data_IF_969216545146
#
_entry.id   IF_969216545146
#
_cell.length_a   1.000
_cell.length_b   1.000
_cell.length_c   1.000
_cell.angle_alpha   90.00
_cell.angle_beta   90.00
_cell.angle_gamma   90.00
#
_symmetry.space_group_name_H-M   'P 1'
#
loop_
_entity.id
_entity.type
_entity.pdbx_description
1 polymer ?
#
# COMPACT_ATOMS: atom_id res chain seq x y z
N UNK A 1 -39.57 -1.79 38.97
CA UNK A 1 -39.53 -0.26 38.09
C UNK A 1 -39.60 0.57 36.83
N UNK A 2 -39.71 1.68 36.71
CA UNK A 2 -41.03 2.35 36.17
C UNK A 2 -39.74 2.45 34.62
N UNK A 3 -40.93 1.77 33.16
CA UNK A 3 -39.84 1.33 32.15
C UNK A 3 -39.02 3.06 31.48
N UNK A 4 -39.72 4.21 32.36
CA UNK A 4 -39.10 5.76 31.86
C UNK A 4 -38.07 5.60 32.76
N UNK A 5 -37.40 5.04 33.47
CA UNK A 5 -36.28 4.88 34.34
C UNK A 5 -35.13 4.18 33.48
N UNK A 6 -35.56 3.16 32.97
CA UNK A 6 -34.62 2.15 32.11
C UNK A 6 -34.20 2.89 31.07
N UNK A 7 -35.45 3.51 29.95
CA UNK A 7 -35.33 4.24 29.12
C UNK A 7 -34.32 5.41 29.77
N UNK A 8 -34.14 6.23 30.44
CA UNK A 8 -33.61 7.32 30.27
C UNK A 8 -31.84 6.90 30.87
N UNK A 9 -31.77 5.73 31.12
CA UNK A 9 -30.43 5.19 31.53
C UNK A 9 -30.16 4.44 30.14
N UNK A 10 -30.78 3.90 28.86
CA UNK A 10 -30.64 3.41 28.11
C UNK A 10 -30.02 4.47 27.08
N UNK A 11 -30.06 5.49 27.23
CA UNK A 11 -30.22 6.80 26.02
C UNK A 11 -28.88 7.55 26.20
N UNK A 12 -27.83 7.80 27.64
CA UNK A 12 -26.34 7.94 27.37
C UNK A 12 -25.83 6.49 26.85
N UNK A 13 -26.09 5.12 26.93
CA UNK A 13 -25.59 4.16 26.62
C UNK A 13 -25.27 3.90 25.13
N UNK A 14 -26.30 4.61 24.22
CA UNK A 14 -26.00 4.71 22.92
C UNK A 14 -25.12 5.81 22.30
N UNK A 15 -25.21 6.95 23.18
CA UNK A 15 -24.12 7.64 22.63
C UNK A 15 -22.84 8.04 22.56
N UNK A 16 -22.66 6.79 23.49
CA UNK A 16 -21.22 6.34 23.49
C UNK A 16 -20.09 5.65 22.79
N UNK A 17 -21.03 5.31 21.57
CA UNK A 17 -20.50 4.61 20.25
C UNK A 17 -19.67 5.28 19.08
N UNK A 18 -19.84 6.73 19.11
CA UNK A 18 -19.14 7.66 18.14
C UNK A 18 -17.90 7.72 18.33
N UNK A 19 -17.48 7.10 16.46
CA UNK A 19 -15.91 7.04 16.40
C UNK A 19 -15.39 8.62 16.20
N UNK A 20 -14.45 9.02 17.57
CA UNK A 20 -14.19 10.37 17.31
C UNK A 20 -13.38 10.80 16.39
N UNK A 21 -13.57 12.08 15.91
CA UNK A 21 -12.33 12.44 15.17
C UNK A 21 -10.92 12.13 15.53
N UNK A 22 -10.52 12.15 16.14
CA UNK A 22 -8.65 11.70 16.50
C UNK A 22 -8.81 10.59 16.48
N UNK A 23 -9.59 9.71 16.10
CA UNK A 23 -8.81 8.22 15.60
C UNK A 23 -9.01 8.39 13.97
N UNK A 24 -9.76 9.05 13.12
CA UNK A 24 -10.28 9.09 11.73
C UNK A 24 -9.07 9.97 10.84
N UNK A 25 -8.45 11.25 11.48
CA UNK A 25 -7.95 12.43 11.07
C UNK A 25 -6.27 11.40 11.47
N UNK A 26 -5.35 11.88 10.27
CA UNK A 26 -3.95 11.82 9.71
C UNK A 26 -3.43 13.12 10.46
N UNK A 27 -2.11 12.73 10.66
CA UNK A 27 -1.26 14.13 10.48
C UNK A 27 -1.32 14.89 11.39
N UNK A 28 -1.66 14.57 12.82
CA UNK A 28 -2.29 15.01 14.21
C UNK A 28 -0.91 14.94 14.67
N UNK A 29 -0.50 16.09 15.83
CA UNK A 29 0.58 16.60 16.58
C UNK A 29 0.90 15.16 17.79
N UNK A 30 1.91 14.64 17.50
CA UNK A 30 2.19 13.92 18.66
C UNK A 30 2.07 14.08 20.27
N UNK A 31 1.44 13.20 20.97
CA UNK A 31 1.30 13.69 22.58
C UNK A 31 0.00 14.65 22.40
N UNK A 32 -0.64 15.43 21.99
CA UNK A 32 -1.60 16.13 22.21
C UNK A 32 -3.03 15.58 22.15
N UNK A 33 -3.30 14.60 21.08
CA UNK A 33 -4.56 13.49 21.06
C UNK A 33 -4.20 12.22 21.63
N UNK A 34 -3.15 12.02 22.21
CA UNK A 34 -3.15 10.85 22.82
C UNK A 34 -2.16 9.78 21.72
N UNK A 35 -1.76 10.21 20.74
CA UNK A 35 -1.16 9.57 19.71
C UNK A 35 0.71 9.49 20.34
N UNK A 36 0.82 8.26 19.84
CA UNK A 36 2.32 8.09 20.82
C UNK A 36 3.60 8.56 19.76
N UNK A 37 3.79 9.29 20.80
CA UNK A 37 5.37 9.81 19.86
C UNK A 37 6.54 8.93 19.13
N UNK A 38 6.63 9.30 18.18
CA UNK A 38 7.27 7.93 16.59
C UNK A 38 8.54 8.86 16.42
N UNK A 39 9.53 8.46 17.21
CA UNK A 39 10.84 8.82 16.94
C UNK A 39 11.91 7.79 16.09
N UNK A 40 11.92 8.25 14.57
CA UNK A 40 12.77 7.45 13.50
C UNK A 40 13.36 8.91 12.98
N UNK A 41 14.70 8.92 13.13
CA UNK A 41 16.30 9.50 11.53
C UNK A 41 16.38 8.88 10.41
N UNK A 42 15.67 9.58 9.82
CA UNK A 42 15.25 9.39 8.59
C UNK A 42 16.19 9.84 7.52
N UNK A 43 17.52 8.79 7.39
CA UNK A 43 18.41 9.22 6.31
C UNK A 43 17.55 8.53 4.94
N UNK A 44 17.37 9.51 3.84
CA UNK A 44 16.91 8.85 2.62
C UNK A 44 17.57 8.22 1.97
N UNK A 45 17.91 6.86 1.39
CA UNK A 45 18.97 6.44 0.46
C UNK A 45 18.15 6.09 -0.58
N UNK A 46 18.68 6.20 -1.73
CA UNK A 46 18.45 5.50 -2.86
C UNK A 46 18.30 4.07 -2.93
N UNK A 47 17.04 4.02 -3.70
CA UNK A 47 16.98 2.40 -3.70
C UNK A 47 17.72 1.45 -4.36
N UNK A 48 18.35 0.62 -3.25
CA UNK A 48 19.46 -0.26 -3.84
C UNK A 48 18.99 -1.43 -4.50
N UNK A 49 19.26 -2.19 -5.69
CA UNK A 49 18.76 -3.30 -6.42
C UNK A 49 18.98 -4.48 -6.18
N UNK A 50 17.54 -5.37 -5.84
CA UNK A 50 17.53 -6.62 -5.01
C UNK A 50 17.38 -7.62 -6.44
N UNK A 51 17.67 -8.87 -5.62
CA UNK A 51 17.39 -9.98 -6.82
C UNK A 51 16.10 -9.86 -6.90
N UNK A 52 15.93 -10.26 -9.11
CA UNK A 52 14.30 -10.21 -9.06
C UNK A 52 13.48 -8.87 -9.13
N UNK A 53 14.44 -7.98 -9.16
CA UNK A 53 14.39 -6.61 -9.92
C UNK A 53 14.72 -6.75 -11.54
N UNK A 54 13.74 -5.85 -12.22
CA UNK A 54 13.63 -6.04 -13.47
C UNK A 54 14.47 -4.41 -13.87
N UNK A 55 15.32 -4.62 -14.86
CA UNK A 55 15.70 -2.96 -15.56
C UNK A 55 15.18 -2.58 -16.56
N UNK A 56 14.64 -1.51 -17.72
CA UNK A 56 15.24 -1.59 -18.39
C UNK A 56 16.17 -0.64 -18.71
N UNK A 57 17.17 -0.58 -19.66
CA UNK A 57 17.81 -0.32 -20.45
C UNK A 57 18.10 0.36 -21.66
N UNK A 58 18.10 1.40 -21.91
CA UNK A 58 18.52 2.32 -23.14
C UNK A 58 19.32 3.23 -23.55
N UNK A 59 20.29 2.56 -24.70
CA UNK A 59 21.56 3.16 -24.66
C UNK A 59 21.50 4.31 -25.74
N UNK A 60 21.40 5.24 -25.54
CA UNK A 60 21.43 6.70 -26.43
C UNK A 60 22.46 6.58 -27.29
N UNK A 61 22.84 6.46 -28.81
CA UNK A 61 24.15 6.88 -29.10
C UNK A 61 23.90 7.88 -30.69
N UNK A 62 24.98 9.07 -30.90
CA UNK A 62 25.13 9.57 -31.75
C UNK A 62 25.04 8.85 -33.44
N UNK A 63 25.75 7.65 -32.82
CA UNK A 63 25.54 6.76 -34.52
C UNK A 63 24.22 5.80 -34.13
N UNK A 64 23.36 5.91 -35.34
CA UNK A 64 22.63 4.87 -35.40
C UNK A 64 22.90 3.25 -35.30
N UNK A 65 23.96 3.16 -35.85
CA UNK A 65 24.14 1.40 -36.16
C UNK A 65 24.50 1.11 -34.56
N UNK A 66 24.67 1.80 -33.79
CA UNK A 66 25.19 1.65 -31.90
C UNK A 66 23.88 1.72 -31.49
N UNK A 67 23.07 2.57 -31.65
CA UNK A 67 21.53 2.55 -31.15
C UNK A 67 20.83 1.24 -31.86
N UNK A 68 21.16 0.91 -33.10
CA UNK A 68 20.15 -0.16 -33.01
C UNK A 68 20.99 -1.75 -32.79
N UNK A 69 22.42 -1.84 -32.10
CA UNK A 69 23.16 -2.62 -31.59
C UNK A 69 22.50 -2.87 -30.57
N UNK A 70 22.53 -2.23 -29.33
CA UNK A 70 21.84 -2.39 -27.98
C UNK A 70 20.40 -2.48 -27.71
N UNK A 71 19.56 -1.68 -28.88
CA UNK A 71 18.32 -1.51 -28.33
C UNK A 71 17.13 -1.97 -29.32
N UNK A 72 18.03 -3.03 -30.23
CA UNK A 72 17.32 -4.20 -31.36
C UNK A 72 15.82 -4.39 -30.66
N UNK A 73 16.12 -4.52 -29.56
CA UNK A 73 15.39 -5.69 -28.59
C UNK A 73 13.91 -4.65 -27.72
N UNK A 74 14.75 -3.00 -27.55
CA UNK A 74 13.71 -2.30 -27.08
C UNK A 74 13.63 -1.50 -27.60
N UNK A 75 13.10 -1.28 -29.13
CA UNK A 75 12.46 -0.32 -29.77
C UNK A 75 11.09 0.30 -28.89
N UNK A 76 10.44 1.43 -30.35
CA UNK A 76 9.41 2.07 -29.92
C UNK A 76 8.11 1.55 -28.68
N UNK A 77 8.21 0.07 -28.91
CA UNK A 77 7.45 -1.04 -28.35
C UNK A 77 7.62 -1.00 -26.86
N UNK A 78 9.05 -1.01 -26.49
CA UNK A 78 9.49 -0.53 -24.37
C UNK A 78 8.76 0.88 -23.99
N UNK A 79 8.69 1.65 -24.95
CA UNK A 79 8.54 2.96 -24.57
C UNK A 79 6.65 3.45 -24.10
N UNK A 80 6.23 2.70 -24.60
CA UNK A 80 4.56 2.41 -24.93
C UNK A 80 4.40 1.69 -23.47
N UNK A 81 4.88 0.72 -23.40
CA UNK A 81 5.09 -0.04 -22.28
C UNK A 81 5.10 0.49 -20.64
N UNK A 82 6.33 1.50 -20.69
CA UNK A 82 6.22 2.17 -19.78
C UNK A 82 5.42 3.25 -19.50
N UNK A 83 4.81 3.85 -20.26
CA UNK A 83 3.21 4.20 -20.12
C UNK A 83 2.10 3.99 -19.39
N UNK A 84 2.34 2.73 -19.11
CA UNK A 84 0.79 2.24 -18.35
C UNK A 84 -0.31 1.54 -19.53
N UNK A 85 -0.42 1.61 -20.94
CA UNK A 85 -1.35 1.31 -21.42
C UNK A 85 -1.37 -0.16 -21.91
N UNK A 86 -0.28 -0.91 -21.28
CA UNK A 86 -0.17 -2.70 -21.40
C UNK A 86 -0.90 -3.43 -20.86
N UNK A 87 -1.97 -3.83 -20.65
CA UNK A 87 -2.72 -4.96 -20.09
C UNK A 87 -2.17 -6.08 -20.56
N UNK A 88 -2.12 -7.39 -19.79
CA UNK A 88 -1.48 -8.30 -20.11
C UNK A 88 0.11 -8.75 -20.04
N UNK A 89 0.55 -9.55 -19.16
CA UNK A 89 2.01 -9.99 -18.65
C UNK A 89 2.99 -10.53 -19.21
N UNK A 90 2.88 -10.38 -20.62
CA UNK A 90 3.78 -11.19 -21.47
C UNK A 90 4.81 -10.45 -22.13
N UNK A 91 4.76 -9.02 -21.88
CA UNK A 91 5.94 -8.58 -23.05
C UNK A 91 6.86 -7.89 -21.96
N UNK A 92 6.55 -7.44 -21.24
CA UNK A 92 7.76 -7.25 -20.66
C UNK A 92 9.32 -8.04 -20.40
N UNK A 93 9.07 -9.20 -20.47
CA UNK A 93 10.60 -9.97 -20.06
C UNK A 93 11.36 -9.60 -21.53
N UNK A 94 10.95 -9.34 -22.70
CA UNK A 94 11.57 -9.00 -23.91
C UNK A 94 12.37 -8.17 -23.76
N UNK A 95 12.01 -7.11 -23.02
CA UNK A 95 12.66 -5.81 -22.90
C UNK A 95 13.58 -5.53 -21.92
N UNK A 96 13.58 -6.57 -21.30
CA UNK A 96 14.03 -5.87 -20.04
C UNK A 96 14.95 -7.02 -19.59
N UNK A 97 15.84 -6.09 -18.42
CA UNK A 97 16.65 -7.14 -17.81
C UNK A 97 16.88 -7.61 -16.71
N UNK A 98 16.42 -9.08 -16.46
CA UNK A 98 16.27 -9.54 -14.65
C UNK A 98 17.46 -9.78 -14.30
N UNK A 99 17.51 -8.91 -12.19
CA UNK A 99 19.02 -9.18 -11.84
C UNK A 99 18.55 -10.59 -11.19
N UNK A 100 19.68 -11.19 -11.40
CA UNK A 100 19.40 -12.94 -11.36
C UNK A 100 20.18 -13.21 -10.08
N UNK A 101 19.86 -14.45 -9.61
CA UNK A 101 20.48 -15.00 -8.36
C UNK A 101 22.03 -14.50 -7.72
N UNK A 102 22.75 -14.44 -8.65
CA UNK A 102 23.74 -14.34 -8.50
C UNK A 102 24.27 -12.89 -8.72
N UNK A 103 23.22 -11.96 -8.55
CA UNK A 103 23.43 -10.25 -8.90
C UNK A 103 23.75 -9.22 -9.63
N UNK A 104 23.86 -10.22 -10.81
CA UNK A 104 24.29 -9.79 -12.25
C UNK A 104 23.19 -9.80 -12.97
N UNK A 105 22.84 -8.83 -14.29
CA UNK A 105 22.53 -8.91 -15.46
C UNK A 105 23.01 -9.22 -16.48
N UNK A 106 22.27 -10.08 -17.79
CA UNK A 106 23.42 -10.19 -18.81
C UNK A 106 22.42 -8.86 -20.14
N UNK A 107 23.79 -8.12 -19.98
CA UNK A 107 23.73 -7.52 -20.85
C UNK A 107 25.02 -7.50 -22.45
N UNK A 108 23.98 -7.61 -23.39
CA UNK A 108 24.59 -7.11 -24.86
C UNK A 108 25.32 -6.75 -25.27
N UNK A 109 26.63 -7.42 -25.58
CA UNK A 109 28.14 -7.39 -25.54
C UNK A 109 28.65 -6.94 -24.70
N UNK A 110 29.01 -6.82 -23.24
CA UNK A 110 29.13 -6.68 -22.36
C UNK A 110 29.11 -7.59 -21.47
N UNK A 111 28.18 -8.65 -21.51
CA UNK A 111 28.26 -9.56 -20.88
C UNK A 111 27.81 -9.43 -19.72
N UNK A 112 27.83 -10.14 -18.30
CA UNK A 112 27.76 -10.51 -17.20
C UNK A 112 28.18 -9.22 -16.14
N UNK A 113 27.27 -8.56 -15.69
CA UNK A 113 27.33 -6.82 -14.81
C UNK A 113 27.00 -7.11 -13.82
N UNK A 114 27.10 -7.21 -12.57
CA UNK A 114 27.45 -6.95 -11.09
C UNK A 114 26.22 -5.79 -11.11
N UNK A 115 25.17 -5.71 -10.56
CA UNK A 115 24.23 -4.83 -10.26
C UNK A 115 23.34 -4.87 -8.94
N UNK A 116 23.25 -5.92 -7.77
CA UNK A 116 23.08 -6.18 -6.71
C UNK A 116 23.01 -5.39 -5.68
N UNK A 117 22.78 -4.46 -4.79
CA UNK A 117 22.90 -3.23 -4.12
C UNK A 117 23.79 -1.83 -4.69
N UNK A 118 23.46 -1.92 -5.90
CA UNK A 118 23.78 -0.52 -7.08
C UNK A 118 22.31 0.38 -6.47
N UNK A 119 22.67 1.28 -6.72
CA UNK A 119 21.39 2.15 -7.23
C UNK A 119 21.39 2.30 -9.29
N UNK A 120 20.04 3.06 -9.42
CA UNK A 120 20.02 2.81 -10.78
C UNK A 120 21.21 3.48 -11.77
N UNK A 121 22.01 4.33 -10.36
CA UNK A 121 22.87 5.92 -10.69
C UNK A 121 24.32 5.07 -11.23
N UNK A 122 24.62 3.64 -9.86
CA UNK A 122 25.33 3.53 -10.28
C UNK A 122 25.53 1.93 -11.27
N UNK A 123 24.45 1.64 -11.31
CA UNK A 123 24.57 0.73 -12.57
C UNK A 123 24.47 1.49 -14.04
N UNK A 124 23.89 2.85 -14.31
CA UNK A 124 24.32 3.57 -15.13
C UNK A 124 25.74 4.03 -15.77
N UNK A 125 26.50 4.01 -14.55
CA UNK A 125 28.10 4.84 -14.73
C UNK A 125 29.00 3.42 -14.88
N UNK A 126 28.15 2.54 -14.33
CA UNK A 126 29.22 1.26 -14.93
C UNK A 126 29.18 0.56 -16.07
N UNK A 127 27.80 0.85 -16.87
CA UNK A 127 27.11 0.78 -18.01
C UNK A 127 27.62 1.47 -18.99
N UNK A 128 28.19 2.90 -18.78
CA UNK A 128 28.76 4.20 -19.38
C UNK A 128 30.31 3.83 -19.32
N UNK A 129 30.93 3.26 -18.33
CA UNK A 129 32.26 3.02 -18.45
C UNK A 129 32.27 1.78 -19.24
N UNK A 130 31.87 0.23 -19.35
CA UNK A 130 31.90 -0.72 -20.22
C UNK A 130 31.80 -0.55 -21.50
N UNK A 131 30.97 0.18 -21.90
CA UNK A 131 30.32 0.94 -23.26
C UNK A 131 31.49 1.41 -23.56
N UNK A 132 31.77 2.48 -23.04
CA UNK A 132 32.76 3.51 -23.39
C UNK A 132 33.94 2.79 -24.21
N UNK A 133 34.44 1.76 -23.36
CA UNK A 133 35.74 0.82 -23.37
C UNK A 133 35.58 0.07 -24.88
N UNK A 134 34.25 -0.82 -24.74
CA UNK A 134 33.84 -1.43 -25.98
C UNK A 134 34.22 -0.54 -27.30
N UNK A 135 33.41 0.35 -27.18
CA UNK A 135 32.98 1.48 -28.39
C UNK A 135 34.45 2.38 -28.73
N UNK A 136 35.08 2.55 -28.02
CA UNK A 136 36.43 2.82 -28.40
C UNK A 136 37.68 1.91 -29.26
N UNK A 137 37.07 0.85 -29.46
CA UNK A 137 37.67 -0.31 -30.04
C UNK A 137 37.21 -0.20 -31.63
N UNK A 138 35.87 0.10 -31.88
CA UNK A 138 35.07 0.14 -32.80
C UNK A 138 35.35 1.37 -33.61
N UNK A 139 35.60 2.91 -33.43
CA UNK A 139 35.55 4.03 -33.89
C UNK A 139 35.61 4.90 -32.82
N UNK A 140 35.68 6.00 -33.31
CA UNK A 140 35.49 7.56 -31.97
C UNK A 140 34.41 8.04 -31.75
N UNK A 141 33.90 7.18 -31.10
CA UNK A 141 32.00 7.72 -30.77
C UNK A 141 32.42 8.32 -29.86
N UNK A 142 32.47 9.55 -29.62
CA UNK A 142 32.56 10.42 -28.34
C UNK A 142 31.06 10.71 -27.59
N UNK A 143 30.02 10.41 -28.13
CA UNK A 143 28.31 10.83 -26.67
C UNK A 143 27.85 9.69 -27.04
N UNK A 144 27.85 8.88 -25.64
CA UNK A 144 27.09 7.72 -25.81
C UNK A 144 26.50 8.07 -24.05
N UNK A 145 24.92 7.88 -23.63
CA UNK A 145 24.46 7.95 -22.47
C UNK A 145 23.83 6.58 -22.10
N UNK A 146 23.24 6.25 -21.19
CA UNK A 146 22.40 5.03 -20.83
C UNK A 146 21.39 5.55 -19.92
N UNK A 147 20.07 5.38 -20.10
CA UNK A 147 19.17 5.25 -19.12
C UNK A 147 18.80 4.15 -18.24
N UNK A 148 19.04 3.62 -17.25
CA UNK A 148 18.67 2.97 -16.34
C UNK A 148 16.94 3.28 -15.99
N UNK A 149 16.32 2.33 -15.58
CA UNK A 149 15.26 2.70 -14.52
C UNK A 149 14.54 1.04 -14.17
N UNK A 150 14.11 0.76 -13.42
CA UNK A 150 13.20 -0.25 -12.40
C UNK A 150 12.20 -0.13 -12.86
N UNK A 151 11.79 -1.24 -13.72
CA UNK A 151 10.47 -1.65 -14.21
C UNK A 151 9.53 -2.20 -13.23
N UNK A 152 7.96 -2.16 -12.97
CA UNK A 152 7.38 -3.38 -12.15
C UNK A 152 7.57 -3.13 -11.11
N UNK A 153 7.85 -1.88 -10.03
CA UNK A 153 8.03 -1.51 -9.22
C UNK A 153 6.59 -1.42 -8.77
N UNK A 154 5.97 -2.24 -7.76
CA UNK A 154 4.56 -2.15 -7.27
C UNK A 154 5.05 -2.51 -5.71
N UNK A 155 4.03 -1.97 -5.19
CA UNK A 155 3.86 -2.57 -3.39
C UNK A 155 2.30 -2.96 -3.15
N UNK A 156 2.30 -3.64 -2.02
CA UNK A 156 0.51 -4.24 -1.95
C UNK A 156 0.00 -3.83 -0.60
N UNK A 157 -1.35 -3.28 -0.86
CA UNK A 157 -2.17 -3.13 0.57
C UNK A 157 -3.36 -3.77 1.33
N UNK A 158 -3.48 -4.65 2.23
CA UNK A 158 -4.27 -5.08 2.55
C UNK A 158 -5.00 -4.36 3.78
N UNK A 159 -6.40 -3.66 3.20
CA UNK A 159 -6.95 -3.35 4.34
C UNK A 159 -8.66 -3.68 4.25
N UNK A 160 -9.60 -3.26 5.24
CA UNK A 160 -10.47 -3.64 5.78
C UNK A 160 -11.60 -3.05 4.45
N UNK A 161 -11.39 -1.96 2.97
CA UNK A 161 -11.78 -1.83 1.49
C UNK A 161 -11.50 -2.81 0.77
N UNK A 162 -10.30 -3.74 0.71
CA UNK A 162 -9.81 -4.79 0.61
C UNK A 162 -8.37 -5.30 0.04
N UNK A 163 -8.14 -5.76 -0.69
CA UNK A 163 -6.48 -5.77 -1.13
C UNK A 163 -6.71 -5.65 -2.55
N UNK A 164 -5.34 -5.06 -2.75
CA UNK A 164 -4.50 -4.82 -3.84
C UNK A 164 -2.97 -4.56 -4.29
N UNK A 165 -2.76 -4.90 -5.20
CA UNK A 165 -1.12 -4.34 -5.82
C UNK A 165 -1.31 -3.17 -6.64
N UNK A 166 -0.51 -2.52 -6.11
CA UNK A 166 -0.55 -1.26 -7.02
C UNK A 166 0.93 -0.83 -7.94
N UNK A 167 1.08 -0.35 -8.83
CA UNK A 167 2.16 0.22 -9.09
C UNK A 167 3.03 1.55 -8.76
N UNK A 168 4.19 1.75 -8.47
CA UNK A 168 4.84 3.03 -7.80
C UNK A 168 5.63 3.82 -9.69
N UNK A 169 4.46 4.51 -9.97
CA UNK A 169 4.84 5.66 -11.17
C UNK A 169 6.13 6.43 -10.91
N UNK A 170 6.38 6.88 -9.96
CA UNK A 170 7.25 7.94 -9.34
C UNK A 170 8.51 7.55 -8.85
N UNK A 171 9.77 8.34 -8.17
CA UNK A 171 10.80 8.05 -8.23
C UNK A 171 10.48 7.41 -6.73
N UNK A 172 9.48 8.34 -6.04
CA UNK A 172 9.12 8.28 -4.70
C UNK A 172 7.86 8.31 -4.33
N UNK A 173 7.68 7.30 -3.68
CA UNK A 173 5.56 7.33 -3.11
C UNK A 173 5.72 7.50 -1.78
N UNK A 174 5.39 7.93 -1.17
CA UNK A 174 5.03 8.43 0.25
C UNK A 174 3.62 7.13 0.60
N UNK A 175 3.83 7.26 2.39
CA UNK A 175 2.59 5.75 2.53
C UNK A 175 1.30 6.59 2.39
N UNK A 176 1.37 7.80 2.64
CA UNK A 176 0.14 8.72 2.53
C UNK A 176 -0.35 8.71 1.06
N UNK A 177 0.12 8.75 -0.38
CA UNK A 177 0.45 8.52 -1.08
C UNK A 177 -0.23 6.91 -1.57
N UNK A 178 0.63 6.19 -1.16
CA UNK A 178 0.36 4.54 -1.08
C UNK A 178 -1.34 4.27 -0.53
N UNK A 179 -1.39 5.17 0.77
CA UNK A 179 -3.03 5.15 0.99
C UNK A 179 -3.93 5.44 -0.09
N UNK A 180 -3.66 6.24 -0.52
CA UNK A 180 -5.04 7.24 -1.42
C UNK A 180 -4.52 6.79 -2.64
N UNK A 181 -3.84 5.69 -3.39
CA UNK A 181 -3.71 4.94 -4.40
C UNK A 181 -4.90 4.01 -4.19
N UNK A 182 -4.70 3.28 -3.08
CA UNK A 182 -5.48 2.01 -2.28
C UNK A 182 -6.87 2.69 -1.89
N UNK A 183 -7.29 3.93 -2.16
CA UNK A 183 -8.74 4.00 -2.07
C UNK A 183 -8.34 4.47 -0.47
N UNK A 184 -7.67 4.99 0.11
CA UNK A 184 -7.98 5.30 1.58
C UNK A 184 -8.25 3.93 3.12
N UNK A 185 -7.87 4.06 4.17
CA UNK A 185 -7.89 3.08 5.38
C UNK A 185 -9.92 3.38 5.07
N UNK A 186 -10.25 2.41 5.11
CA UNK A 186 -12.18 2.36 5.20
C UNK A 186 -12.44 2.80 7.06
N UNK A 187 -13.47 3.05 7.23
CA UNK A 187 -13.84 3.07 8.28
C UNK A 187 -13.86 2.49 9.44
N UNK A 188 -13.67 1.07 9.14
CA UNK A 188 -13.43 -0.09 9.91
C UNK A 188 -11.77 -0.45 10.10
N UNK A 189 -10.77 0.19 9.46
CA UNK A 189 -9.50 0.12 9.45
C UNK A 189 -8.94 1.14 10.79
N UNK A 190 -7.55 0.17 11.67
CA UNK A 190 -6.92 1.06 12.36
C UNK A 190 -6.00 1.89 12.37
N UNK A 191 -5.95 3.08 12.04
CA UNK A 191 -4.99 4.17 11.74
C UNK A 191 -4.02 3.99 12.66
N UNK A 192 -4.11 3.50 13.74
CA UNK A 192 -3.20 3.40 15.09
C UNK A 192 -2.16 1.85 15.01
N UNK A 193 -2.53 1.37 13.95
CA UNK A 193 -1.82 0.08 13.66
C UNK A 193 -1.63 -0.35 12.54
N UNK A 194 -0.92 0.59 11.38
CA UNK A 194 -0.47 0.19 9.96
C UNK A 194 0.97 -0.42 10.28
N UNK A 195 0.78 -1.63 9.35
CA UNK A 195 2.15 -2.29 9.58
C UNK A 195 3.09 -2.43 8.17
N UNK A 196 3.94 -1.91 8.22
CA UNK A 196 4.85 -2.67 6.33
C UNK A 196 5.42 -3.81 6.44
N UNK A 197 5.84 -4.64 5.56
CA UNK A 197 6.67 -5.74 5.72
C UNK A 197 7.35 -5.50 5.12
N UNK A 198 8.50 -5.33 4.80
CA UNK A 198 9.79 -5.09 3.84
C UNK A 198 10.77 -6.00 3.89
N UNK A 199 11.19 -6.23 3.24
CA UNK A 199 12.49 -7.21 2.85
C UNK A 199 13.91 -6.27 2.90
N UNK A 200 14.47 -6.62 3.35
CA UNK A 200 15.83 -5.88 3.26
C UNK A 200 17.32 -7.13 3.36
N UNK A 201 17.93 -7.12 2.65
CA UNK A 201 18.75 -7.72 2.93
C UNK A 201 18.98 -9.38 2.87
N UNK A 202 17.36 -10.02 2.87
CA UNK A 202 16.94 -11.35 2.80
C UNK A 202 16.34 -11.46 4.13
N UNK A 203 16.08 -10.61 4.97
CA UNK A 203 15.75 -10.46 6.05
C UNK A 203 14.26 -10.07 6.47
N UNK A 204 12.67 -10.10 6.62
CA UNK A 204 11.89 -9.86 6.88
C UNK A 204 11.81 -8.55 7.59
N UNK A 205 11.48 -7.69 7.86
CA UNK A 205 11.10 -6.29 8.84
C UNK A 205 9.81 -6.05 8.61
N UNK A 206 9.34 -6.17 10.26
CA UNK A 206 8.05 -5.96 9.76
C UNK A 206 7.48 -4.66 10.91
N UNK A 207 7.53 -3.56 10.55
CA UNK A 207 7.36 -2.31 11.28
C UNK A 207 5.47 -1.73 11.50
N UNK A 208 5.38 -1.71 12.71
CA UNK A 208 4.01 -0.98 12.92
C UNK A 208 4.45 0.42 13.44
N UNK A 209 3.28 1.11 13.08
CA UNK A 209 3.28 2.57 13.25
C UNK A 209 1.90 3.33 13.18
N UNK A 210 1.76 4.32 13.30
CA UNK A 210 0.18 5.08 13.84
C UNK A 210 0.72 6.60 12.89
N UNK A 211 0.01 5.79 11.68
CA UNK A 211 -0.51 6.79 10.29
C UNK A 211 -0.89 8.18 11.09
N UNK A 212 -1.89 8.49 11.84
CA UNK A 212 -2.40 9.43 12.43
C UNK A 212 -1.52 10.89 12.96
N UNK A 213 -0.18 10.38 13.51
CA UNK A 213 0.88 11.04 13.85
C UNK A 213 1.78 12.10 12.58
N UNK A 214 2.22 12.65 13.07
CA UNK A 214 2.84 13.81 11.49
C UNK A 214 4.37 13.02 11.98
N UNK A 215 4.95 12.34 13.05
CA UNK A 215 6.15 12.17 13.09
C UNK A 215 7.04 11.02 12.24
N UNK A 216 5.32 10.70 11.67
CA UNK A 216 5.65 9.36 10.62
C UNK A 216 6.81 10.19 9.13
N UNK A 217 6.60 10.49 8.68
CA UNK A 217 7.42 12.34 8.36
C UNK A 217 8.95 11.53 8.16
N UNK A 218 9.35 11.18 9.49
CA UNK A 218 10.69 11.45 10.01
C UNK A 218 11.31 9.86 9.88
N UNK A 219 10.20 8.83 9.60
CA UNK A 219 10.23 7.49 9.75
C UNK A 219 10.94 7.03 8.29
N UNK A 220 12.07 6.17 8.49
CA UNK A 220 12.55 5.33 7.05
C UNK A 220 11.79 4.25 6.36
N UNK A 221 10.35 4.36 7.05
CA UNK A 221 8.94 3.14 6.01
C UNK A 221 8.16 4.70 5.86
N UNK A 222 8.57 6.22 5.99
CA UNK A 222 7.85 7.27 5.16
C UNK A 222 8.01 7.33 3.69
N UNK A 223 8.49 6.73 3.00
CA UNK A 223 8.77 6.24 1.48
C UNK A 223 8.90 4.35 1.37
N UNK A 224 7.29 4.25 0.58
CA UNK A 224 7.23 2.79 -0.05
C UNK A 224 8.49 2.27 -1.17
N UNK A 225 8.88 1.26 -0.61
CA UNK A 225 9.62 0.70 -1.65
C UNK A 225 9.24 -0.33 -2.31
N UNK A 226 9.70 -0.91 -3.74
CA UNK A 226 9.37 -2.16 -4.37
C UNK A 226 9.05 -3.61 -3.36
N UNK A 227 8.21 -3.66 -3.66
CA UNK A 227 7.44 -5.48 -2.97
C UNK A 227 7.15 -4.88 -1.48
N UNK A 228 6.94 -4.09 -0.61
CA UNK A 228 6.70 -3.31 0.50
C UNK A 228 4.85 -4.08 0.43
N UNK A 229 4.65 -4.72 1.38
CA UNK A 229 2.77 -5.01 1.70
C UNK A 229 2.37 -3.94 3.22
N UNK A 230 1.57 -3.10 3.15
CA UNK A 230 0.79 -1.98 3.72
C UNK A 230 -0.29 -3.27 4.51
N UNK A 231 -0.36 -3.48 5.29
CA UNK A 231 -1.06 -4.16 6.08
C UNK A 231 -2.21 -3.45 7.26
N UNK A 232 -3.13 -2.96 7.40
CA UNK A 232 -3.94 -2.54 7.94
C UNK A 232 -4.89 -3.15 8.75
N UNK A 233 -4.76 -3.11 10.00
CA UNK A 233 -5.68 -4.06 10.97
C UNK A 233 -7.23 -3.38 11.02
N UNK A 234 -8.07 -4.61 10.64
CA UNK A 234 -9.60 -3.90 11.36
C UNK A 234 -9.60 -4.01 12.90
N UNK A 235 -10.77 -2.95 13.28
CA UNK A 235 -11.03 -2.71 14.35
C UNK A 235 -12.05 -3.52 14.74
N UNK A 236 -11.76 -4.10 15.99
CA UNK A 236 -12.80 -5.40 17.05
C UNK A 236 -14.33 -5.11 16.50
N UNK A 237 -15.00 -3.94 16.32
CA UNK A 237 -16.05 -3.52 16.33
C UNK A 237 -17.01 -4.17 15.18
N UNK A 238 -16.22 -4.52 13.89
CA UNK A 238 -16.95 -4.52 12.67
C UNK A 238 -17.58 -6.09 12.93
N UNK A 239 -17.08 -6.86 13.66
CA UNK A 239 -18.44 -8.37 14.18
C UNK A 239 -19.71 -8.03 13.54
N UNK A 240 -19.92 -7.21 14.36
CA UNK A 240 -21.48 -6.58 14.51
C UNK A 240 -22.02 -6.01 13.37
N UNK A 241 -22.24 -6.14 12.29
CA UNK A 241 -22.44 -5.61 10.82
C UNK A 241 -23.15 -4.10 10.63
N UNK A 242 -22.85 -3.63 11.92
CA UNK A 242 -23.09 -2.04 12.20
C UNK A 242 -22.28 -0.99 11.20
N UNK A 243 -22.49 -0.96 10.00
CA UNK A 243 -21.80 0.01 9.02
C UNK A 243 -22.42 1.35 8.97
N UNK A 244 -23.39 1.71 9.33
CA UNK A 244 -23.31 3.24 9.25
C UNK A 244 -24.90 3.36 11.31
N UNK A 245 -25.03 4.91 10.73
CA UNK A 245 -25.61 5.53 11.84
C UNK A 245 -27.12 4.52 11.38
N UNK A 246 -27.57 4.34 9.86
CA UNK A 246 -29.10 4.35 9.71
C UNK A 246 -29.38 2.49 10.28
N UNK A 247 -28.28 2.14 10.25
CA UNK A 247 -27.94 0.31 10.27
C UNK A 247 -28.34 0.30 12.10
N UNK A 248 -27.77 0.85 12.58
CA UNK A 248 -27.41 1.33 14.12
C UNK A 248 -29.44 1.53 14.68
N UNK A 249 -30.19 2.84 13.76
CA UNK A 249 -31.45 3.25 14.56
C UNK A 249 -31.90 2.01 13.81
N UNK A 250 -32.02 1.10 12.73
CA UNK A 250 -32.91 0.14 11.98
C UNK A 250 -32.85 -1.02 13.27
N UNK A 251 -31.58 -1.70 13.89
CA UNK A 251 -31.49 -2.67 14.65
C UNK A 251 -32.23 -2.20 15.75
N UNK A 252 -31.84 -0.96 16.82
CA UNK A 252 -32.67 -0.71 17.89
C UNK A 252 -34.23 -0.57 17.54
N UNK A 253 -34.66 0.07 16.09
CA UNK A 253 -35.62 -0.18 15.81
C UNK A 253 -37.00 -1.50 16.10
N UNK A 254 -36.49 -2.05 14.80
CA UNK A 254 -36.45 -3.25 15.12
C UNK A 254 -35.90 -4.65 16.68
N UNK A 255 -35.10 -4.09 17.60
CA UNK A 255 -35.32 -4.63 18.98
C UNK A 255 -36.75 -4.28 19.67
N UNK A 256 -36.87 -2.57 19.52
CA UNK A 256 -38.04 -2.19 20.08
C UNK A 256 -39.05 -3.24 19.90
N UNK A 257 -39.35 -2.92 18.55
CA UNK A 257 -40.49 -3.39 17.73
C UNK A 257 -41.19 -4.95 18.52
N UNK A 258 -39.76 -5.78 17.89
CA UNK A 258 -39.91 -7.20 18.32
C UNK A 258 -40.19 -7.25 20.03
N UNK A 259 -39.49 -6.65 20.98
CA UNK A 259 -40.01 -6.36 22.35
C UNK A 259 -41.29 -6.04 22.95
N UNK A 260 -41.95 -4.90 22.04
CA UNK A 260 -43.15 -4.44 22.13
C UNK A 260 -43.68 -5.59 21.88
N UNK A 261 -43.88 -6.46 20.67
CA UNK A 261 -44.57 -7.48 20.00
C UNK A 261 -44.67 -8.57 20.81
N UNK A 262 -43.83 -9.15 21.35
CA UNK A 262 -43.74 -10.12 22.92
C UNK A 262 -44.54 -9.97 23.81
N UNK A 263 -44.19 -8.22 24.36
CA UNK A 263 -44.19 -8.13 25.61
C UNK A 263 -46.42 -7.96 25.34
N UNK A 264 -46.62 -7.49 23.97
CA UNK A 264 -48.17 -7.85 23.36
C UNK A 264 -48.96 -9.08 23.81
N UNK A 265 -48.28 -10.08 23.16
CA UNK A 265 -48.66 -11.64 23.17
C UNK A 265 -48.78 -12.01 24.47
N UNK A 266 -47.77 -11.48 25.68
CA UNK A 266 -47.88 -11.95 27.30
C UNK A 266 -48.66 -11.38 27.73
N UNK A 267 -49.20 -10.30 27.39
CA UNK A 267 -50.40 -9.47 28.16
C UNK A 267 -51.68 -9.76 27.59
N UNK A 268 -51.87 -10.29 26.17
CA UNK A 268 -53.33 -10.79 25.69
C UNK A 268 -53.01 -12.31 26.76
N UNK A 269 -51.94 -13.20 26.50
CA UNK A 269 -52.36 -14.76 26.90
C UNK A 269 -52.75 -14.20 28.19
N UNK A 270 -52.11 -13.69 29.51
CA UNK A 270 -52.19 -13.30 30.60
C UNK A 270 -54.09 -13.16 30.45
N UNK A 271 -53.88 -11.98 30.43
CA UNK A 271 -55.96 -11.34 30.13
C UNK A 271 -56.84 -12.87 30.12
N UNK A 272 -56.03 -13.37 28.65
CA UNK A 272 -57.13 -14.64 28.31
C UNK A 272 -57.52 -16.10 29.48
N UNK A 273 -56.23 -16.15 30.19
CA UNK A 273 -56.21 -16.82 31.22
C UNK A 273 -56.80 -16.30 32.33
N UNK A 274 -56.69 -14.97 32.51
CA UNK A 274 -57.71 -14.54 33.51
C UNK A 274 -59.43 -14.67 33.65
N UNK A 275 -59.40 -14.12 32.08
CA UNK A 275 -60.65 -14.40 31.85
C UNK A 275 -61.08 -15.68 31.99
N UNK A 276 -60.67 -16.86 31.64
CA UNK A 276 -60.41 -18.00 31.36
C UNK A 276 -61.31 -18.55 33.06
N UNK A 277 -60.51 -17.85 33.70
CA UNK A 277 -60.79 -18.42 35.57
C UNK A 277 -61.82 -17.59 35.80
N UNK A 278 -62.35 -16.65 35.56
CA UNK A 278 -63.39 -15.81 35.88
C UNK A 278 -64.90 -16.29 35.52
N UNK A 279 -65.07 -17.50 34.77
CA UNK A 279 -66.30 -18.28 34.59
C UNK A 279 -65.87 -19.62 35.14
#
# INVERSE_FOLDING_TARGET
MSYKRILILLLPLLMASCVTSKRVNLMQEPGKNGIPQYADTMSYEDYELRIGDRLYIYVYSVDERVDKMFNSSSGTIGIQMLQGSGGAGGSYDLYTYLVQEDGCIDFPMVGRVPVRGMTTRGVKRVLEDELSSFIKSYGDYQMMSVEVKIVRRSFSVISDRGSGTFNIHKEKVTIFEALAMAGDIGDFGDRSKVRIVREKEGLTQVKEFDVRSEDIINSEFYYIEPNDVIYIQRIKGQSFGINSVTTSISVVATTLAFGGFVYGLVVRTINAVENANAK
#
